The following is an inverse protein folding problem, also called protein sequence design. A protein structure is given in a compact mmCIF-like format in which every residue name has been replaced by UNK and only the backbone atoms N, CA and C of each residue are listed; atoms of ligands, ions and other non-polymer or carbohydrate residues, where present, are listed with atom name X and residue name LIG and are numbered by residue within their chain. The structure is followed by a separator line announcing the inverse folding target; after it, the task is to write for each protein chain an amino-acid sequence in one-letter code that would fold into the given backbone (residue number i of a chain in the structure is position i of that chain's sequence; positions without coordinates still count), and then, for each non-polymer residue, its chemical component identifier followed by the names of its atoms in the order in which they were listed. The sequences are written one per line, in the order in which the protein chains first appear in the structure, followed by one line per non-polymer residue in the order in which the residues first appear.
data_IF_799678776611
#
_entry.id   IF_799678776611
#
_cell.length_a   1.000
_cell.length_b   1.000
_cell.length_c   1.000
_cell.angle_alpha   90.00
_cell.angle_beta   90.00
_cell.angle_gamma   90.00
#
_symmetry.space_group_name_H-M   'P 1'
#
loop_
_entity.id
_entity.type
_entity.pdbx_description
1 polymer ?
#
# COMPACT_ATOMS: atom_id res chain seq x y z
N UNK A 1 -37.05 -51.78 41.90
CA UNK A 1 -36.02 -51.97 41.10
C UNK A 1 -35.88 -51.21 39.62
N UNK A 2 -36.98 -51.82 38.95
CA UNK A 2 -36.72 -51.27 37.21
C UNK A 2 -36.59 -50.10 37.24
N UNK A 3 -37.87 -48.99 37.98
CA UNK A 3 -37.77 -47.64 37.82
C UNK A 3 -36.39 -47.08 38.14
N UNK A 4 -35.63 -47.49 38.91
CA UNK A 4 -34.21 -46.97 39.65
C UNK A 4 -33.53 -47.21 38.50
N UNK A 5 -33.88 -48.34 37.72
CA UNK A 5 -32.77 -48.78 36.60
C UNK A 5 -33.13 -48.00 35.46
N UNK A 6 -34.19 -47.55 34.89
CA UNK A 6 -34.42 -46.92 34.03
C UNK A 6 -33.82 -45.68 34.04
N UNK A 7 -34.10 -44.52 35.41
CA UNK A 7 -33.57 -43.68 35.92
C UNK A 7 -31.87 -43.06 35.93
N UNK A 8 -31.33 -44.40 36.26
CA UNK A 8 -29.77 -44.63 36.36
C UNK A 8 -29.34 -44.20 34.68
N UNK A 9 -30.40 -45.35 34.21
CA UNK A 9 -29.72 -45.02 32.37
C UNK A 9 -29.81 -44.11 31.60
N UNK A 10 -30.82 -43.51 32.20
CA UNK A 10 -31.44 -41.96 31.75
C UNK A 10 -30.00 -40.52 31.99
N UNK A 11 -29.93 -40.95 33.44
CA UNK A 11 -28.75 -40.15 33.69
C UNK A 11 -27.42 -40.41 33.38
N UNK A 12 -27.15 -41.83 33.02
CA UNK A 12 -25.78 -42.15 32.47
C UNK A 12 -25.82 -41.67 30.56
N UNK A 13 -27.13 -41.40 29.83
CA UNK A 13 -27.29 -41.22 28.95
C UNK A 13 -27.24 -39.63 28.86
N UNK A 14 -27.77 -39.35 30.00
CA UNK A 14 -27.29 -37.47 30.10
C UNK A 14 -25.95 -37.00 30.39
N UNK A 15 -25.13 -37.72 31.09
CA UNK A 15 -24.12 -37.58 31.25
C UNK A 15 -22.89 -37.32 30.22
N UNK A 16 -23.08 -38.62 29.26
CA UNK A 16 -22.57 -39.05 27.99
C UNK A 16 -22.52 -38.01 26.69
N UNK A 17 -24.07 -37.51 26.65
CA UNK A 17 -24.51 -35.99 25.75
C UNK A 17 -23.72 -34.81 26.32
N UNK A 18 -23.88 -34.80 27.72
CA UNK A 18 -22.99 -33.32 28.22
C UNK A 18 -21.54 -33.48 27.77
N UNK A 19 -20.90 -34.61 28.22
CA UNK A 19 -19.84 -34.64 27.43
C UNK A 19 -18.96 -34.99 26.22
N UNK A 20 -20.53 -35.33 25.08
CA UNK A 20 -19.67 -35.65 23.86
C UNK A 20 -20.17 -33.41 23.41
N UNK A 21 -20.78 -32.95 24.08
CA UNK A 21 -21.03 -31.34 23.69
C UNK A 21 -20.21 -30.63 24.23
N UNK A 22 -19.56 -31.30 25.35
CA UNK A 22 -18.23 -30.36 26.05
C UNK A 22 -16.61 -30.50 24.87
N UNK A 23 -16.84 -31.65 24.70
CA UNK A 23 -15.91 -32.22 24.02
C UNK A 23 -16.02 -31.45 22.30
N UNK A 24 -17.12 -31.45 21.68
CA UNK A 24 -16.87 -30.80 20.70
C UNK A 24 -17.25 -29.12 20.74
N UNK A 25 -17.41 -28.54 22.17
CA UNK A 25 -17.39 -27.15 22.38
C UNK A 25 -15.68 -27.28 22.43
N UNK A 26 -15.29 -27.70 22.93
CA UNK A 26 -13.17 -27.71 23.11
C UNK A 26 -12.93 -27.41 21.56
N UNK A 27 -12.97 -28.63 20.54
CA UNK A 27 -12.66 -28.60 19.44
C UNK A 27 -12.77 -27.57 18.61
N UNK A 28 -14.09 -26.73 18.76
CA UNK A 28 -14.48 -25.95 17.65
C UNK A 28 -13.47 -24.71 18.61
N UNK A 29 -13.53 -24.40 20.28
CA UNK A 29 -12.44 -23.47 20.72
C UNK A 29 -11.25 -23.48 20.12
N UNK A 30 -10.79 -24.95 20.05
CA UNK A 30 -9.48 -24.61 19.35
C UNK A 30 -9.37 -24.45 18.31
N UNK A 31 -10.40 -25.17 17.29
CA UNK A 31 -9.58 -24.50 16.22
C UNK A 31 -10.42 -23.18 15.95
N UNK A 32 -11.04 -22.81 16.74
CA UNK A 32 -11.19 -21.30 16.44
C UNK A 32 -9.55 -20.40 17.00
N UNK A 33 -9.83 -20.76 17.94
CA UNK A 33 -7.88 -20.21 18.22
C UNK A 33 -7.06 -20.03 16.80
N UNK A 34 -6.73 -21.29 16.68
CA UNK A 34 -5.84 -21.92 15.56
C UNK A 34 -6.32 -20.59 14.00
N UNK A 35 -7.12 -20.40 13.94
CA UNK A 35 -7.78 -19.62 12.92
C UNK A 35 -7.19 -18.36 13.81
N UNK A 36 -7.65 -17.75 14.66
CA UNK A 36 -7.47 -16.43 15.18
C UNK A 36 -5.77 -16.77 14.65
N UNK A 37 -5.11 -17.05 15.21
CA UNK A 37 -3.36 -16.95 15.44
C UNK A 37 -2.93 -17.07 14.34
N UNK A 38 -3.30 -17.88 13.35
CA UNK A 38 -2.84 -17.69 11.83
C UNK A 38 -3.18 -16.22 10.85
N UNK A 39 -4.53 -15.85 11.14
CA UNK A 39 -4.94 -14.86 10.74
C UNK A 39 -4.22 -13.24 11.35
N UNK A 40 -3.92 -13.45 12.31
CA UNK A 40 -3.19 -12.28 13.38
C UNK A 40 -1.69 -12.57 12.73
N UNK A 41 -0.73 -13.79 13.07
CA UNK A 41 0.45 -13.83 12.48
C UNK A 41 0.40 -13.92 10.70
N UNK A 42 -0.81 -14.44 9.72
CA UNK A 42 -0.31 -13.60 8.86
C UNK A 42 -0.76 -11.84 8.11
N UNK A 43 -1.46 -11.46 9.11
CA UNK A 43 -1.85 -9.96 8.77
C UNK A 43 -0.14 -9.39 9.79
N UNK A 44 0.46 -10.17 10.67
CA UNK A 44 1.77 -9.37 11.12
C UNK A 44 2.81 -9.48 10.29
N UNK A 45 2.99 -10.57 9.63
CA UNK A 45 3.72 -10.76 8.45
C UNK A 45 3.33 -9.92 7.02
N UNK A 46 2.65 -9.42 6.88
CA UNK A 46 1.98 -7.97 5.93
C UNK A 46 2.32 -6.95 6.22
N UNK A 47 2.23 -6.42 7.20
CA UNK A 47 2.96 -5.31 8.12
C UNK A 47 3.98 -4.73 8.41
N UNK A 48 4.97 -6.21 8.62
CA UNK A 48 6.33 -6.56 8.66
C UNK A 48 6.88 -6.32 6.93
N UNK A 49 5.92 -6.20 6.25
CA UNK A 49 6.85 -6.16 4.64
C UNK A 49 7.10 -4.74 4.51
N UNK A 50 8.18 -4.01 3.69
CA UNK A 50 8.36 -2.57 3.78
C UNK A 50 7.67 -2.13 2.81
N UNK A 51 7.41 -0.76 2.87
CA UNK A 51 6.53 0.06 1.49
C UNK A 51 7.40 0.54 0.74
N UNK A 52 6.72 0.19 -0.70
CA UNK A 52 8.26 0.22 -1.45
C UNK A 52 7.38 1.10 -2.50
N UNK A 53 7.63 2.06 -3.21
CA UNK A 53 7.50 3.04 -4.14
C UNK A 53 7.50 2.45 -5.92
N UNK A 54 7.23 1.98 -6.22
CA UNK A 54 7.65 1.83 -7.64
C UNK A 54 6.53 3.04 -8.97
N UNK A 55 7.90 3.26 -9.81
CA UNK A 55 7.34 4.01 -10.93
C UNK A 55 8.19 3.43 -12.04
N UNK A 56 7.11 2.69 -12.62
CA UNK A 56 6.88 2.02 -13.70
C UNK A 56 7.15 2.54 -15.46
N UNK A 57 7.31 3.80 -15.26
CA UNK A 57 8.10 4.76 -16.40
C UNK A 57 8.92 5.18 -15.82
N UNK A 58 10.26 4.98 -16.04
CA UNK A 58 11.46 5.63 -15.22
C UNK A 58 12.15 6.37 -16.12
N UNK A 59 11.81 6.66 -17.40
CA UNK A 59 12.22 7.54 -18.67
C UNK A 59 10.93 7.78 -19.32
N UNK A 60 10.42 9.30 -19.76
CA UNK A 60 9.08 9.59 -20.07
C UNK A 60 9.49 10.77 -20.93
N UNK A 61 9.42 10.85 -22.36
CA UNK A 61 9.27 11.83 -23.16
C UNK A 61 8.05 12.82 -23.56
N UNK A 62 7.87 14.09 -23.29
CA UNK A 62 7.38 14.85 -23.25
C UNK A 62 7.34 16.11 -24.20
N UNK A 63 6.14 16.04 -25.32
CA UNK A 63 6.13 17.23 -26.68
C UNK A 63 5.87 18.48 -25.99
N UNK A 64 6.75 19.42 -26.25
CA UNK A 64 5.77 20.73 -25.69
C UNK A 64 5.16 21.25 -26.23
N UNK A 65 4.33 22.19 -25.77
CA UNK A 65 2.69 22.43 -26.57
C UNK A 65 1.93 21.51 -26.53
N UNK A 66 1.85 19.88 -25.95
CA UNK A 66 1.42 19.06 -25.97
C UNK A 66 -0.60 19.75 -24.92
N UNK A 67 -1.72 19.10 -26.12
CA UNK A 67 -2.79 19.82 -25.17
C UNK A 67 -2.93 18.46 -23.83
N UNK A 68 -1.99 17.57 -24.00
CA UNK A 68 -2.63 16.57 -23.19
C UNK A 68 -1.59 16.37 -22.05
N UNK A 69 -1.59 16.66 -20.88
CA UNK A 69 -0.27 17.12 -19.82
C UNK A 69 0.17 15.59 -19.57
N UNK A 70 1.64 15.52 -19.57
CA UNK A 70 2.53 14.22 -19.17
C UNK A 70 1.39 13.77 -17.76
N UNK A 71 1.22 12.42 -18.03
CA UNK A 71 1.13 11.41 -16.53
C UNK A 71 2.00 10.36 -16.41
N UNK A 72 2.75 10.50 -15.41
CA UNK A 72 3.36 9.22 -14.59
C UNK A 72 2.70 8.23 -13.42
N UNK A 73 2.48 7.31 -13.50
CA UNK A 73 2.01 6.83 -12.60
C UNK A 73 3.06 6.38 -11.33
N UNK A 74 2.65 6.26 -10.28
CA UNK A 74 3.00 6.03 -8.87
C UNK A 74 2.74 4.95 -8.21
N UNK A 75 3.40 3.45 -8.00
CA UNK A 75 2.46 2.46 -7.68
C UNK A 75 2.88 2.39 -5.97
N UNK A 76 2.35 2.88 -5.07
CA UNK A 76 2.74 2.20 -3.51
C UNK A 76 2.35 0.40 -3.68
N UNK A 77 3.40 -0.02 -2.75
CA UNK A 77 2.99 -1.33 -2.43
C UNK A 77 3.47 -2.03 -1.14
N UNK A 78 2.90 -2.49 -0.10
CA UNK A 78 3.17 -3.13 1.27
C UNK A 78 1.76 -2.57 1.57
N UNK A 79 0.92 -2.11 1.49
CA UNK A 79 -0.06 -1.26 2.28
C UNK A 79 -1.10 -2.31 2.37
N UNK A 80 -1.50 -2.46 3.75
CA UNK A 80 -1.71 -3.76 4.27
C UNK A 80 -3.38 -3.16 4.49
N UNK A 81 -3.82 -2.40 5.29
CA UNK A 81 -5.22 -1.75 5.82
C UNK A 81 -5.76 -0.89 4.81
N UNK A 82 -7.26 -0.87 4.05
CA UNK A 82 -7.75 0.10 3.18
C UNK A 82 -7.64 1.58 3.81
N UNK A 83 -7.24 2.31 5.13
CA UNK A 83 -7.31 3.13 5.86
C UNK A 83 -5.54 3.86 4.97
N UNK A 84 -4.82 3.03 5.19
CA UNK A 84 -3.54 2.85 4.55
C UNK A 84 -3.17 3.45 3.14
N UNK A 85 -4.21 2.39 2.10
CA UNK A 85 -4.81 2.61 0.47
C UNK A 85 -5.33 4.16 0.68
N UNK A 86 -5.94 4.60 2.04
CA UNK A 86 -6.56 6.35 1.11
C UNK A 86 -5.32 7.03 2.09
N UNK A 87 -5.05 7.00 2.86
CA UNK A 87 -4.38 8.16 3.61
C UNK A 87 -2.39 8.21 3.25
N UNK A 88 -1.51 7.17 2.37
CA UNK A 88 -0.40 7.71 2.36
C UNK A 88 0.10 9.15 1.85
N UNK A 89 0.94 9.41 2.05
CA UNK A 89 1.76 10.67 1.45
C UNK A 89 2.57 10.34 0.34
N UNK A 90 2.25 11.27 -0.78
CA UNK A 90 3.37 10.67 -1.93
C UNK A 90 4.21 12.27 -1.75
N UNK A 91 5.49 12.09 -1.76
CA UNK A 91 6.19 13.49 -2.37
C UNK A 91 7.14 13.01 -3.26
N UNK A 92 6.63 14.26 -4.20
CA UNK A 92 7.77 14.30 -5.30
C UNK A 92 8.46 15.61 -5.69
N UNK A 93 10.09 15.10 -5.19
CA UNK A 93 11.21 16.95 -5.71
C UNK A 93 11.67 16.74 -6.84
N UNK A 94 12.49 17.59 -7.14
CA UNK A 94 13.77 17.48 -8.05
C UNK A 94 14.89 17.41 -7.62
N UNK A 95 15.40 16.80 -8.53
CA UNK A 95 16.82 16.35 -8.27
C UNK A 95 17.84 17.59 -8.24
N UNK A 96 17.75 18.25 -6.85
CA UNK A 96 18.56 19.84 -7.53
C UNK A 96 20.33 19.54 -7.78
N UNK A 97 20.79 18.56 -7.18
CA UNK A 97 22.01 18.08 -7.78
C UNK A 97 22.25 17.72 -9.18
N UNK A 98 21.42 16.82 -9.32
CA UNK A 98 21.48 16.00 -11.19
C UNK A 98 20.86 16.51 -12.53
N UNK A 99 19.94 17.49 -11.76
CA UNK A 99 18.75 18.13 -12.84
C UNK A 99 18.43 19.56 -12.69
N UNK A 100 17.83 19.43 -14.13
CA UNK A 100 17.57 21.30 -14.12
C UNK A 100 16.09 21.38 -13.25
N UNK A 101 15.91 22.23 -12.89
CA UNK A 101 14.29 22.92 -12.11
C UNK A 101 13.80 23.51 -13.35
N UNK A 102 12.14 22.80 -12.85
CA UNK A 102 11.28 23.15 -13.95
C UNK A 102 10.80 24.53 -13.65
N UNK A 103 10.60 25.44 -14.67
CA UNK A 103 10.00 26.75 -14.06
C UNK A 103 8.69 26.27 -13.46
N UNK A 104 8.66 27.64 -12.08
CA UNK A 104 7.25 27.27 -11.44
C UNK A 104 7.25 26.02 -10.46
N UNK A 105 8.15 25.32 -10.48
CA UNK A 105 8.09 24.10 -9.45
C UNK A 105 8.58 25.26 -7.83
N UNK A 106 7.35 24.28 -7.11
CA UNK A 106 6.93 24.65 -6.00
C UNK A 106 8.36 24.71 -4.79
N UNK A 107 8.38 25.26 -4.16
CA UNK A 107 9.32 25.03 -3.21
C UNK A 107 9.36 23.89 -2.32
N UNK A 108 10.34 23.00 -1.88
CA UNK A 108 9.67 21.82 -1.04
C UNK A 108 9.27 20.89 -1.83
N UNK A 109 8.99 20.66 -3.21
CA UNK A 109 8.27 19.59 -3.35
C UNK A 109 6.99 19.42 -3.86
N UNK A 110 5.73 19.10 -4.42
CA UNK A 110 4.68 18.29 -4.78
C UNK A 110 4.48 17.33 -3.49
N UNK A 111 3.36 17.32 -3.05
CA UNK A 111 2.38 16.65 -1.94
C UNK A 111 1.07 16.48 -2.52
N UNK A 112 0.48 15.40 -2.56
CA UNK A 112 -0.89 15.11 -2.56
C UNK A 112 -1.75 16.64 -1.61
N UNK A 113 -2.25 17.12 -2.48
CA UNK A 113 -3.18 18.50 -1.67
C UNK A 113 -2.50 19.78 -2.02
N UNK A 114 -1.17 19.75 -2.24
CA UNK A 114 -0.29 21.35 -2.89
C UNK A 114 0.07 20.71 -3.92
N UNK A 115 -1.10 21.63 -4.86
CA UNK A 115 -0.69 21.49 -6.47
C UNK A 115 -0.38 23.04 -6.95
N UNK A 116 0.23 23.04 -8.08
CA UNK A 116 0.36 24.35 -8.67
C UNK A 116 -0.39 24.04 -10.24
N UNK A 117 -0.96 24.99 -10.92
CA UNK A 117 -1.51 25.14 -12.33
C UNK A 117 -0.35 24.12 -12.86
N UNK A 118 0.59 24.04 -13.07
CA UNK A 118 1.38 22.71 -14.07
C UNK A 118 2.07 21.80 -13.54
N UNK A 119 1.76 21.40 -12.04
CA UNK A 119 2.24 20.01 -11.75
C UNK A 119 1.25 19.74 -10.39
N UNK A 120 0.85 18.50 -10.35
CA UNK A 120 -0.51 17.72 -9.53
C UNK A 120 -0.27 16.51 -9.24
N UNK A 121 -0.81 15.89 -7.97
CA UNK A 121 -0.67 14.44 -8.06
C UNK A 121 -2.24 14.24 -7.64
N UNK A 122 -2.47 13.37 -8.59
CA UNK A 122 -4.30 12.71 -8.54
C UNK A 122 -4.36 11.51 -8.13
N UNK A 123 -5.19 11.04 -7.09
CA UNK A 123 -5.02 9.63 -6.92
C UNK A 123 -6.34 9.03 -8.05
N UNK A 124 -5.46 8.13 -8.70
CA UNK A 124 -6.76 7.03 -9.59
C UNK A 124 -6.68 5.18 -8.49
N UNK A 125 -7.44 5.10 -8.68
CA UNK A 125 -7.11 3.37 -8.49
C UNK A 125 -6.73 3.31 -7.34
N UNK A 126 -6.06 3.59 -6.58
CA UNK A 126 -5.02 3.57 -5.44
C UNK A 126 -3.69 3.72 -5.39
N UNK A 127 -3.41 4.22 -6.98
CA UNK A 127 -1.99 4.54 -7.53
C UNK A 127 -2.23 5.91 -7.15
N UNK A 128 -1.18 6.51 -6.95
CA UNK A 128 -0.95 7.97 -7.15
C UNK A 128 -0.63 8.29 -9.01
N UNK A 129 -1.42 9.09 -9.43
CA UNK A 129 -0.70 9.90 -11.01
C UNK A 129 -0.11 11.48 -10.89
N UNK A 130 1.31 11.40 -11.05
CA UNK A 130 1.26 12.97 -11.16
C UNK A 130 1.58 13.62 -12.71
N UNK A 131 1.09 14.54 -12.48
CA UNK A 131 0.54 15.25 -13.92
C UNK A 131 1.51 15.99 -13.79
N UNK A 132 1.97 16.02 -15.07
CA UNK A 132 3.10 17.76 -15.41
C UNK A 132 2.49 18.44 -16.71
N UNK A 133 2.77 19.87 -16.59
CA UNK A 133 2.58 20.30 -17.99
C UNK A 133 3.83 21.15 -17.59
N UNK A 134 4.51 21.02 -18.86
CA UNK A 134 6.15 21.94 -19.07
C UNK A 134 5.84 23.09 -19.93
N UNK A 135 6.57 24.17 -19.59
CA UNK A 135 6.65 25.59 -20.56
C UNK A 135 8.41 26.10 -21.00
N UNK A 136 8.68 24.70 -20.71
CA UNK A 136 10.43 25.32 -21.02
C UNK A 136 10.80 23.55 -21.07
N UNK A 137 12.16 23.36 -22.52
CA UNK A 137 12.38 22.14 -22.92
C UNK A 137 13.58 21.93 -21.59
N UNK A 138 13.47 20.55 -21.39
CA UNK A 138 14.85 20.01 -20.78
C UNK A 138 14.86 18.70 -19.64
N UNK A 139 15.79 18.31 -19.82
CA UNK A 139 15.55 17.31 -18.37
C UNK A 139 15.65 17.29 -17.63
N UNK A 140 14.43 16.68 -16.86
CA UNK A 140 13.75 17.05 -15.60
C UNK A 140 14.39 15.70 -14.56
N UNK A 141 14.92 15.52 -13.60
CA UNK A 141 15.28 14.51 -12.81
C UNK A 141 14.22 14.29 -11.84
N UNK A 142 13.57 14.07 -10.95
CA UNK A 142 12.58 13.41 -10.23
C UNK A 142 12.57 12.25 -8.88
N UNK A 143 12.22 13.13 -7.65
CA UNK A 143 12.46 12.13 -6.60
C UNK A 143 11.45 11.80 -6.03
N UNK A 144 10.68 10.64 -6.17
CA UNK A 144 9.75 10.42 -5.42
C UNK A 144 9.82 9.19 -4.35
N UNK A 145 8.73 9.90 -3.15
CA UNK A 145 9.26 8.79 -1.87
C UNK A 145 7.55 8.54 -1.37
N UNK A 146 7.59 7.68 -0.78
CA UNK A 146 5.75 7.57 0.00
C UNK A 146 6.11 7.67 1.87
N UNK A 147 5.27 7.55 2.25
CA UNK A 147 5.25 7.28 3.84
C UNK A 147 4.03 7.24 3.81
N UNK A 148 3.67 5.87 5.01
CA UNK A 148 2.17 5.93 5.35
C UNK A 148 2.35 5.53 6.93
N UNK A 149 1.80 6.11 7.77
CA UNK A 149 1.53 6.16 8.97
C UNK A 149 0.61 4.22 9.06
N UNK A 150 1.26 3.81 9.36
CA UNK A 150 0.53 2.04 9.65
C UNK A 150 -0.43 2.39 10.33
N UNK A 151 -1.77 1.83 10.21
CA UNK A 151 -3.18 1.51 10.12
C UNK A 151 -3.61 0.32 10.55
N UNK A 152 -4.10 -0.06 11.60
CA UNK A 152 -4.84 -1.78 11.55
C UNK A 152 -6.14 -1.08 11.05
N UNK A 153 -6.57 -2.44 10.47
CA UNK A 153 -8.14 -2.96 9.70
C UNK A 153 -8.99 -2.36 10.64
N UNK A 154 -10.20 -1.76 10.66
CA UNK A 154 -10.84 -0.90 11.49
C UNK A 154 -11.80 -2.65 11.84
N UNK A 155 -11.95 -3.18 11.07
CA UNK A 155 -13.24 -4.59 10.86
C UNK A 155 -12.53 -5.28 12.36
N UNK A 156 -11.34 -4.81 12.74
CA UNK A 156 -11.06 -6.03 13.70
C UNK A 156 -11.47 -5.87 14.92
N UNK A 157 -11.52 -6.55 16.35
CA UNK A 157 -12.11 -6.28 17.75
C UNK A 157 -10.73 -5.69 18.12
N UNK A 158 -11.13 -4.81 19.25
CA UNK A 158 -10.14 -4.00 20.24
C UNK A 158 -9.16 -5.02 20.52
N UNK A 159 -9.42 -6.22 21.55
CA UNK A 159 -8.67 -6.95 21.72
C UNK A 159 -7.74 -7.74 20.89
N UNK A 160 -8.24 -8.25 19.28
CA UNK A 160 -7.21 -8.64 18.24
C UNK A 160 -6.69 -7.51 17.74
N UNK A 161 -6.58 -6.11 17.36
CA UNK A 161 -5.81 -5.37 17.22
C UNK A 161 -4.55 -4.70 18.13
N UNK A 162 -4.92 -4.72 19.74
CA UNK A 162 -3.58 -5.16 20.74
C UNK A 162 -2.68 -6.32 20.15
N UNK A 163 -3.32 -7.38 20.25
CA UNK A 163 -2.28 -8.60 20.08
C UNK A 163 -1.83 -8.79 18.80
N UNK A 164 -2.53 -8.09 17.42
CA UNK A 164 -1.46 -7.71 16.35
C UNK A 164 -0.38 -6.54 16.72
N UNK A 165 -0.90 -5.51 17.12
CA UNK A 165 0.09 -4.13 17.84
C UNK A 165 1.47 -4.83 18.44
N UNK A 166 1.55 -5.91 19.24
CA UNK A 166 2.37 -6.59 19.64
C UNK A 166 2.95 -7.27 18.99
N UNK A 167 2.66 -8.39 18.06
CA UNK A 167 3.31 -8.79 16.72
C UNK A 167 4.32 -8.15 15.73
N UNK A 168 3.70 -6.97 15.72
CA UNK A 168 3.62 -6.22 14.38
C UNK A 168 4.96 -5.17 15.33
N UNK A 169 4.96 -4.82 16.21
CA UNK A 169 5.89 -3.96 17.22
C UNK A 169 5.71 -2.66 17.19
N UNK A 170 6.70 -1.53 17.14
CA UNK A 170 6.54 -0.47 17.52
C UNK A 170 6.71 0.19 15.53
N UNK A 171 6.29 0.02 14.65
CA UNK A 171 5.95 0.34 13.28
C UNK A 171 5.19 1.49 13.28
N UNK A 172 5.02 2.37 13.96
CA UNK A 172 3.99 3.73 13.56
C UNK A 172 4.16 3.92 12.19
N UNK A 173 5.00 4.43 11.80
CA UNK A 173 5.04 4.67 10.19
C UNK A 173 6.14 4.07 9.46
N UNK A 174 5.94 3.79 8.20
CA UNK A 174 6.95 3.02 7.10
C UNK A 174 7.11 4.18 5.93
N UNK A 175 8.12 4.34 5.76
CA UNK A 175 8.81 4.82 4.80
C UNK A 175 9.37 3.74 3.48
N UNK A 176 9.23 4.15 2.28
CA UNK A 176 9.61 3.86 1.09
C UNK A 176 10.68 4.16 0.52
N UNK A 177 11.89 3.38 0.12
CA UNK A 177 12.74 4.18 -0.52
C UNK A 177 12.65 5.09 -1.68
N UNK A 178 13.38 5.91 -2.64
CA UNK A 178 13.47 7.07 -2.81
C UNK A 178 13.58 6.35 -4.12
N UNK A 179 12.42 6.91 -5.59
CA UNK A 179 12.86 6.62 -6.45
C UNK A 179 13.41 7.61 -7.56
N UNK A 180 13.82 7.25 -8.67
CA UNK A 180 14.48 8.79 -9.33
C UNK A 180 13.40 7.90 -10.93
N UNK A 181 13.09 8.94 -11.61
CA UNK A 181 12.08 9.17 -13.32
C UNK A 181 12.52 10.33 -13.49
N UNK A 182 12.97 10.42 -14.96
CA UNK A 182 13.43 11.56 -15.64
C UNK A 182 11.91 11.87 -16.57
N UNK A 183 12.10 12.92 -16.97
CA UNK A 183 10.77 13.32 -17.95
C UNK A 183 12.28 14.21 -19.00
N UNK A 184 12.24 13.87 -20.24
CA UNK A 184 12.71 14.65 -21.00
C UNK A 184 12.10 15.10 -21.69
N UNK A 185 12.00 16.67 -22.08
CA UNK A 185 10.97 17.74 -22.59
C UNK A 185 11.45 18.16 -24.11
N UNK A 186 10.87 18.01 -25.05
CA UNK A 186 11.64 18.16 -26.60
C UNK A 186 10.73 19.31 -27.10
N UNK A 187 10.90 20.33 -27.77
CA UNK A 187 10.33 21.12 -29.09
C UNK A 187 10.23 19.92 -30.21
N UNK A 188 9.11 20.18 -30.59
CA UNK A 188 8.48 19.82 -31.74
C UNK A 188 9.57 19.21 -32.67
N UNK A 189 9.86 17.80 -32.59
CA UNK A 189 10.89 17.57 -34.59
C UNK A 189 11.42 16.52 -33.98
N UNK A 190 10.50 15.09 -34.18
CA UNK A 190 11.12 14.10 -34.73
C UNK A 190 11.90 13.35 -33.63
N UNK A 191 11.37 11.74 -33.28
CA UNK A 191 11.97 11.18 -32.76
C UNK A 191 13.03 10.47 -33.58
N UNK A 192 14.29 10.54 -33.61
CA UNK A 192 15.42 9.95 -34.08
C UNK A 192 15.11 8.32 -33.36
N UNK A 193 13.87 7.65 -33.88
CA UNK A 193 14.82 6.00 -33.50
C UNK A 193 16.18 5.74 -34.12
N UNK A 194 17.09 5.67 -33.87
CA UNK A 194 17.80 4.84 -34.19
C UNK A 194 17.66 3.60 -33.88
N UNK A 195 17.57 3.14 -35.11
CA UNK A 195 17.25 2.05 -35.15
C UNK A 195 18.64 0.77 -35.29
N UNK A 196 18.72 -0.23 -34.37
CA UNK A 196 20.12 -0.97 -34.03
C UNK A 196 19.95 -1.57 -35.11
N UNK A 197 21.01 -1.59 -35.94
CA UNK A 197 20.91 -2.68 -36.88
C UNK A 197 22.05 -3.41 -36.40
N UNK A 198 21.57 -4.66 -36.25
CA UNK A 198 22.39 -5.80 -35.68
C UNK A 198 22.96 -6.44 -36.98
N UNK A 199 24.55 -6.64 -37.09
CA UNK A 199 25.05 -7.08 -37.85
C UNK A 199 24.88 -8.87 -37.79
#
# INVERSE_FOLDING_TARGET
MKKNMVYFVLYIVLLSELLIVITERDELQETENQIRDKMLSTLSEMYKQPLILSVPQKESNYKLGSEEPLKVVLTPSGLVSDNEKKNYKIRIDVDKKNGAVPPNWPEGGIVIGKSNQNFKIERENGNAIFIANFDRKGDYKFLADCEVDRQFPEYLPEHLKSALSEMVGKLKTAKSNTQNFVIKVNETGVDRKSAEVSY
#
